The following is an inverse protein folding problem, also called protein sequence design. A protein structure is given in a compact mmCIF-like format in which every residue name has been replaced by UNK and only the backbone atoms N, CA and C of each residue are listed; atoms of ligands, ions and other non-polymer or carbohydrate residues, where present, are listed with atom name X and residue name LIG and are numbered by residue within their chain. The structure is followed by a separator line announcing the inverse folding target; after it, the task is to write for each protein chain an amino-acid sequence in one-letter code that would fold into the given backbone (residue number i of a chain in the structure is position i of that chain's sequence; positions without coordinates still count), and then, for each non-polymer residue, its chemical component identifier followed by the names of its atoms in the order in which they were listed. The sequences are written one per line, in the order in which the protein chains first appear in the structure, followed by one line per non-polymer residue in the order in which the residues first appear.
data_IF_081956125233
#
_entry.id   IF_081956125233
#
_cell.length_a   1.000
_cell.length_b   1.000
_cell.length_c   1.000
_cell.angle_alpha   90.00
_cell.angle_beta   90.00
_cell.angle_gamma   90.00
#
_symmetry.space_group_name_H-M   'P 1'
#
loop_
_entity.id
_entity.type
_entity.pdbx_description
1 polymer ?
#
# COMPACT_ATOMS: atom_id res chain seq x y z
N UNK A 1 16.39 -24.16 15.57
CA UNK A 1 15.36 -23.32 15.20
C UNK A 1 16.42 -22.40 14.71
N UNK A 2 15.77 -21.56 13.63
CA UNK A 2 17.14 -20.74 12.88
C UNK A 2 15.82 -19.31 12.69
N UNK A 3 15.98 -18.92 13.76
CA UNK A 3 15.42 -17.55 13.82
C UNK A 3 15.85 -16.38 13.01
N UNK A 4 16.35 -16.80 12.06
CA UNK A 4 17.44 -15.64 10.96
C UNK A 4 17.09 -15.35 9.79
N UNK A 5 15.99 -14.78 9.44
CA UNK A 5 15.35 -14.11 8.23
C UNK A 5 14.89 -12.80 8.71
N UNK A 6 15.17 -12.02 7.76
CA UNK A 6 15.07 -10.37 7.56
C UNK A 6 16.12 -9.66 8.53
N UNK A 7 17.64 -9.57 8.11
CA UNK A 7 18.57 -8.49 8.49
C UNK A 7 17.68 -7.64 7.34
N UNK A 8 17.34 -6.51 8.22
CA UNK A 8 17.03 -4.68 8.36
C UNK A 8 18.26 -4.19 7.82
N UNK A 9 19.14 -4.20 6.58
CA UNK A 9 19.79 -3.40 7.16
C UNK A 9 19.27 -2.09 6.34
N UNK A 10 19.65 -0.91 7.68
CA UNK A 10 19.45 0.52 7.33
C UNK A 10 18.28 1.28 7.46
N UNK A 11 17.93 1.39 8.37
CA UNK A 11 16.93 3.01 8.30
C UNK A 11 17.49 3.86 8.85
N UNK A 12 18.02 4.97 7.45
CA UNK A 12 18.51 6.24 7.84
C UNK A 12 17.42 7.19 8.29
N UNK A 13 17.49 8.11 9.68
CA UNK A 13 16.53 8.82 10.34
C UNK A 13 16.53 9.88 9.18
N UNK A 14 15.34 9.96 9.22
CA UNK A 14 14.57 11.34 8.20
C UNK A 14 14.73 11.37 7.10
N UNK A 15 14.94 10.54 6.17
CA UNK A 15 14.38 10.26 4.53
C UNK A 15 13.10 9.13 4.44
N UNK A 16 12.27 10.10 3.69
CA UNK A 16 11.09 9.44 3.21
C UNK A 16 11.36 8.24 2.90
N UNK A 17 11.14 6.90 3.25
CA UNK A 17 11.66 5.70 3.58
C UNK A 17 11.53 4.87 1.88
N UNK A 18 12.10 5.04 1.58
CA UNK A 18 12.19 3.73 0.10
C UNK A 18 12.74 2.73 0.44
N UNK A 19 12.06 1.93 1.04
CA UNK A 19 12.33 0.98 1.67
C UNK A 19 12.43 -0.17 0.68
N UNK A 20 13.67 -0.56 -0.09
CA UNK A 20 13.98 -1.85 -0.37
C UNK A 20 14.02 -2.74 0.74
N UNK A 21 12.92 -3.54 0.49
CA UNK A 21 12.88 -4.45 2.19
C UNK A 21 13.29 -5.54 2.51
N UNK A 22 14.06 -6.19 1.02
CA UNK A 22 15.16 -7.12 1.21
C UNK A 22 15.46 -7.75 -0.50
N UNK A 23 16.52 -7.91 -0.66
CA UNK A 23 16.92 -9.12 -2.12
C UNK A 23 17.25 -10.22 -1.64
N UNK A 24 16.06 -10.87 -2.50
CA UNK A 24 16.32 -12.65 -2.46
C UNK A 24 17.54 -13.24 -3.48
N UNK A 25 17.50 -14.35 -2.73
CA UNK A 25 18.76 -14.85 -3.38
C UNK A 25 18.74 -15.24 -4.90
N UNK A 26 17.75 -14.97 -5.56
CA UNK A 26 18.10 -15.17 -6.99
C UNK A 26 17.96 -13.64 -7.56
N UNK A 27 18.32 -12.78 -7.17
CA UNK A 27 18.52 -11.28 -7.29
C UNK A 27 17.24 -10.68 -7.66
N UNK A 28 16.14 -10.54 -7.48
CA UNK A 28 15.33 -10.05 -7.46
C UNK A 28 14.74 -9.14 -5.97
N UNK A 29 14.74 -8.11 -6.01
CA UNK A 29 13.95 -7.30 -4.73
C UNK A 29 12.31 -7.06 -4.59
N UNK A 30 12.30 -7.01 -2.96
CA UNK A 30 11.28 -6.60 -2.59
C UNK A 30 11.26 -5.41 -2.42
N UNK A 31 10.09 -4.60 -2.67
CA UNK A 31 10.05 -3.14 -2.57
C UNK A 31 8.63 -2.38 -1.72
N UNK A 32 8.78 -1.41 -1.66
CA UNK A 32 7.42 -0.69 -0.99
C UNK A 32 6.89 0.54 -1.98
N UNK A 33 5.48 0.48 -2.22
CA UNK A 33 5.56 1.63 -2.90
C UNK A 33 4.28 2.33 -1.69
N UNK A 34 3.97 3.62 -1.66
CA UNK A 34 3.55 4.12 -0.93
C UNK A 34 2.42 5.16 -1.51
N UNK A 35 0.98 5.53 -1.27
CA UNK A 35 -0.06 6.57 -2.16
C UNK A 35 -1.06 6.82 -0.72
N UNK A 36 -1.25 7.67 -0.67
CA UNK A 36 -2.08 8.59 0.33
C UNK A 36 -3.63 9.06 -0.30
N UNK A 37 -4.77 8.93 0.27
CA UNK A 37 -5.94 9.70 -0.15
C UNK A 37 -6.12 10.27 1.22
N UNK A 38 -6.49 11.85 0.72
CA UNK A 38 -6.95 12.84 1.78
C UNK A 38 -8.28 13.31 1.23
N UNK A 39 -9.32 13.03 1.82
CA UNK A 39 -10.32 13.47 2.03
C UNK A 39 -11.52 13.11 3.04
N UNK A 40 -12.57 14.23 2.57
CA UNK A 40 -13.47 14.28 3.92
C UNK A 40 -14.44 12.98 3.75
N UNK A 41 -14.57 12.60 3.05
CA UNK A 41 -15.73 11.45 2.73
C UNK A 41 -14.94 10.46 1.52
N UNK A 42 -14.78 9.60 2.08
CA UNK A 42 -14.21 8.26 1.54
C UNK A 42 -14.98 7.21 1.22
N UNK A 43 -15.54 6.71 0.14
CA UNK A 43 -16.55 5.62 -0.72
C UNK A 43 -18.12 6.58 -0.28
N UNK A 44 -18.21 7.48 -0.50
CA UNK A 44 -19.70 8.05 -0.67
C UNK A 44 -19.97 8.02 -1.87
N UNK A 45 -20.60 6.78 -2.41
CA UNK A 45 -21.44 7.26 -3.99
C UNK A 45 -22.77 7.02 -3.76
N UNK A 46 -23.41 7.93 -3.85
CA UNK A 46 -25.20 8.78 -4.19
C UNK A 46 -25.68 7.17 -3.00
N UNK A 47 -25.81 7.56 -1.70
CA UNK A 47 -27.06 6.61 -1.33
C UNK A 47 -26.26 5.39 -1.29
N UNK A 48 -25.48 4.89 -1.13
CA UNK A 48 -24.83 3.27 -0.56
C UNK A 48 -24.07 3.31 0.27
N UNK A 49 -23.85 2.27 1.18
CA UNK A 49 -22.97 2.23 2.30
C UNK A 49 -21.70 1.58 1.97
N UNK A 50 -21.38 1.27 1.00
CA UNK A 50 -19.63 0.76 0.29
C UNK A 50 -19.75 1.70 -0.76
N UNK A 51 -18.76 2.43 -1.28
CA UNK A 51 -17.89 3.36 -2.55
C UNK A 51 -16.61 2.38 -3.05
N UNK A 52 -16.19 2.70 -4.16
CA UNK A 52 -15.33 2.27 -5.30
C UNK A 52 -14.39 3.83 -5.19
N UNK A 53 -12.90 3.91 -4.97
CA UNK A 53 -12.00 4.96 -5.52
C UNK A 53 -11.00 4.03 -5.90
N UNK A 54 -10.18 4.82 -7.26
CA UNK A 54 -9.66 4.05 -8.13
C UNK A 54 -7.95 5.15 -7.74
N UNK A 55 -7.12 4.01 -7.28
CA UNK A 55 -5.54 4.85 -6.94
C UNK A 55 -5.15 3.85 -7.98
N UNK A 56 -3.72 4.36 -7.87
CA UNK A 56 -2.63 4.01 -8.62
C UNK A 56 -1.06 4.17 -7.36
N UNK A 57 -0.44 2.95 -6.85
CA UNK A 57 0.61 3.26 -6.09
C UNK A 57 2.13 2.61 -7.29
N UNK A 58 2.69 3.27 -6.96
CA UNK A 58 4.04 3.48 -7.88
C UNK A 58 5.14 2.71 -6.86
N UNK A 59 5.82 1.79 -7.30
CA UNK A 59 6.81 0.91 -6.65
C UNK A 59 7.88 1.25 -6.92
N UNK A 60 8.58 2.38 -6.14
CA UNK A 60 10.27 3.05 -7.15
C UNK A 60 11.10 2.68 -7.47
N UNK A 61 11.55 1.51 -5.94
CA UNK A 61 12.79 0.46 -6.22
C UNK A 61 12.64 -0.62 -7.84
N UNK A 62 11.31 -0.73 -8.04
CA UNK A 62 11.26 -1.70 -9.41
C UNK A 62 11.38 -1.06 -10.55
N UNK A 63 11.77 -1.25 -11.73
CA UNK A 63 11.72 -1.28 -12.77
C UNK A 63 10.23 -1.75 -13.62
N UNK A 64 10.16 -2.57 -13.07
CA UNK A 64 8.90 -3.34 -13.11
C UNK A 64 8.64 -4.47 -11.86
N UNK A 65 7.06 -4.76 -11.64
CA UNK A 65 6.76 -5.16 -10.80
C UNK A 65 6.40 -6.89 -11.42
N UNK A 66 6.99 -8.15 -11.40
CA UNK A 66 6.49 -9.34 -11.33
C UNK A 66 5.15 -9.56 -10.42
N UNK A 67 4.81 -9.66 -9.44
CA UNK A 67 4.41 -9.90 -7.93
C UNK A 67 4.11 -9.26 -7.37
N UNK A 68 2.72 -8.94 -6.76
CA UNK A 68 2.23 -8.17 -5.66
C UNK A 68 2.20 -9.05 -4.34
N UNK A 69 2.90 -8.87 -3.19
CA UNK A 69 3.08 -9.47 -2.29
C UNK A 69 1.65 -9.60 -1.21
N UNK A 70 1.58 -8.08 -0.58
CA UNK A 70 0.74 -7.63 -0.37
C UNK A 70 -0.09 -6.44 -0.42
N UNK A 71 -1.16 -5.73 -0.29
CA UNK A 71 -1.32 -4.49 0.02
C UNK A 71 -2.23 -4.41 1.64
N UNK A 72 -1.41 -3.45 1.87
CA UNK A 72 -1.73 -2.74 3.50
C UNK A 72 -2.68 -1.78 3.32
N UNK A 73 -3.48 -1.53 4.51
CA UNK A 73 -4.12 -0.04 4.70
C UNK A 73 -4.14 0.35 6.12
N UNK A 74 -3.61 1.60 6.27
CA UNK A 74 -3.24 1.65 7.34
C UNK A 74 -4.19 3.74 7.32
N UNK A 75 -5.00 3.54 8.34
CA UNK A 75 -6.04 4.55 8.33
C UNK A 75 -5.97 5.77 9.74
N UNK A 76 -5.20 6.81 9.19
CA UNK A 76 -4.92 7.87 10.47
C UNK A 76 -6.38 8.89 10.77
N UNK A 77 -6.96 8.44 11.26
CA UNK A 77 -7.93 8.73 12.22
C UNK A 77 -8.01 10.12 12.88
N UNK A 78 -8.59 11.53 12.58
CA UNK A 78 -8.32 12.78 12.80
C UNK A 78 -9.30 12.54 15.08
N UNK A 79 -10.38 11.97 14.76
CA UNK A 79 -11.89 12.65 15.63
C UNK A 79 -11.78 10.68 16.19
N UNK A 80 -10.67 10.21 16.91
CA UNK A 80 -11.31 9.36 18.18
C UNK A 80 -12.16 7.80 18.26
N UNK A 81 -12.80 7.79 16.56
CA UNK A 81 -13.12 6.40 16.37
C UNK A 81 -12.36 5.38 16.07
N UNK A 82 -12.34 4.35 16.72
CA UNK A 82 -11.18 3.05 16.47
C UNK A 82 -12.80 2.06 15.64
N UNK A 83 -13.11 2.33 14.58
CA UNK A 83 -13.96 1.70 13.80
C UNK A 83 -12.36 1.38 12.89
N UNK A 84 -12.75 -0.17 12.93
CA UNK A 84 -11.84 -0.89 11.99
C UNK A 84 -12.48 -0.37 10.71
N UNK A 85 -12.04 0.29 9.82
CA UNK A 85 -12.37 -0.07 8.04
C UNK A 85 -12.27 -0.97 7.43
N UNK A 86 -13.14 -1.81 6.89
CA UNK A 86 -13.19 -2.85 6.02
C UNK A 86 -12.57 -2.06 5.26
N UNK A 87 -11.24 -2.56 4.06
CA UNK A 87 -10.50 -1.95 3.23
C UNK A 87 -10.63 -3.01 2.29
N UNK A 88 -10.58 -3.14 1.31
CA UNK A 88 -10.34 -4.03 0.09
C UNK A 88 -9.25 -3.78 -1.43
N UNK A 89 -8.58 -4.14 -1.33
CA UNK A 89 -8.24 -3.63 -3.03
C UNK A 89 -8.52 -5.04 -4.11
N UNK A 90 -9.60 -4.07 -4.77
CA UNK A 90 -10.19 -4.96 -5.73
C UNK A 90 -9.60 -4.65 -7.53
N UNK A 91 -9.92 -5.22 -8.42
CA UNK A 91 -8.99 -5.50 -10.05
C UNK A 91 -8.16 -4.74 -9.83
N UNK A 92 -7.05 -5.14 -9.22
CA UNK A 92 -5.71 -5.01 -9.45
C UNK A 92 -4.89 -5.19 -10.15
N UNK A 93 -3.99 -4.38 -11.54
CA UNK A 93 -3.71 -4.16 -12.69
C UNK A 93 -2.44 -3.80 -12.41
N UNK A 94 -1.50 -5.05 -12.93
CA UNK A 94 0.16 -3.94 -13.08
C UNK A 94 0.60 -4.01 -14.47
N UNK A 95 1.31 -2.27 -14.24
CA UNK A 95 1.34 -2.04 -15.22
C UNK A 95 2.99 -1.12 -15.25
N UNK A 96 3.89 -1.84 -15.61
CA UNK A 96 5.75 -1.64 -15.28
C UNK A 96 6.05 -1.65 -14.13
N UNK A 97 5.77 -0.57 -12.92
CA UNK A 97 6.30 -0.64 -11.53
C UNK A 97 5.13 0.15 -11.03
N UNK A 98 4.14 0.33 -11.61
CA UNK A 98 3.01 0.55 -10.81
C UNK A 98 1.67 -0.28 -10.68
N UNK A 99 0.95 -0.42 -9.70
CA UNK A 99 -0.18 -0.76 -9.23
C UNK A 99 -1.74 -0.45 -9.06
N UNK A 100 -2.63 -0.37 -10.15
CA UNK A 100 -3.64 0.30 -10.25
C UNK A 100 -4.08 -0.60 -9.85
N UNK A 101 -5.18 -0.01 -8.93
CA UNK A 101 -6.32 -1.13 -8.27
C UNK A 101 -7.31 -0.14 -7.85
N UNK A 102 -8.61 -0.66 -7.37
CA UNK A 102 -9.80 -0.12 -7.04
C UNK A 102 -10.14 -0.57 -5.39
N UNK A 103 -10.03 0.48 -4.84
CA UNK A 103 -10.13 0.54 -3.29
C UNK A 103 -11.71 0.49 -3.34
N UNK A 104 -12.77 -0.47 -2.65
CA UNK A 104 -13.93 -0.80 -1.67
C UNK A 104 -13.83 -0.61 -0.48
N UNK A 105 -14.47 0.11 -0.06
CA UNK A 105 -14.31 0.06 1.71
C UNK A 105 -15.50 0.84 2.07
N UNK A 106 -15.72 1.06 3.49
CA UNK A 106 -16.73 1.73 4.08
C UNK A 106 -16.79 3.21 3.97
N UNK A 107 -17.75 3.68 3.79
CA UNK A 107 -17.29 5.55 4.67
C UNK A 107 -16.82 6.06 5.68
N UNK A 108 -15.80 5.93 5.61
CA UNK A 108 -14.95 6.78 6.81
C UNK A 108 -15.07 8.22 6.42
N UNK A 109 -15.41 8.90 7.35
CA UNK A 109 -15.16 10.95 7.52
C UNK A 109 -14.29 10.82 8.67
N UNK A 110 -13.36 11.96 7.50
CA UNK A 110 -12.19 12.89 7.81
C UNK A 110 -10.99 11.49 8.32
N UNK A 111 -9.98 11.71 7.73
CA UNK A 111 -8.88 10.73 7.90
C UNK A 111 -7.88 11.27 6.44
N UNK A 112 -6.82 10.47 6.81
CA UNK A 112 -5.95 9.67 5.88
C UNK A 112 -6.09 8.50 5.74
N UNK A 113 -6.04 8.34 4.66
CA UNK A 113 -5.77 6.73 4.32
C UNK A 113 -4.62 6.60 3.34
N UNK A 114 -3.40 5.49 4.32
CA UNK A 114 -2.16 5.03 3.41
C UNK A 114 -2.55 3.71 2.86
N UNK A 115 -1.88 3.74 1.68
CA UNK A 115 -2.54 2.31 0.94
C UNK A 115 -0.58 2.28 0.79
N UNK A 116 -0.26 0.72 0.86
CA UNK A 116 1.23 0.41 0.89
C UNK A 116 1.09 -0.86 -0.03
N UNK A 117 1.69 -1.10 -1.29
CA UNK A 117 2.30 -2.05 -1.87
C UNK A 117 3.31 -2.76 -1.78
N UNK A 118 3.65 -3.96 -1.57
CA UNK A 118 4.81 -4.64 -1.09
C UNK A 118 4.79 -5.55 -2.40
N UNK A 119 5.44 -5.03 -2.94
CA UNK A 119 6.13 -6.14 -4.30
C UNK A 119 7.49 -6.23 -4.64
N UNK A 120 7.77 -7.69 -5.64
CA UNK A 120 8.57 -8.40 -6.05
C UNK A 120 8.99 -8.15 -7.82
N UNK A 121 10.18 -7.60 -7.60
CA UNK A 121 10.31 -7.61 -8.96
C UNK A 121 12.05 -7.75 -9.12
N UNK A 122 12.47 -7.24 -10.73
CA UNK A 122 13.78 -6.40 -10.26
C UNK A 122 14.30 -5.44 -10.59
N UNK A 123 15.69 -4.60 -9.72
CA UNK A 123 15.69 -3.08 -9.83
C UNK A 123 15.86 -2.53 -10.45
#
# INVERSE_FOLDING_TARGET
MPDELFGVTGTLDGKRSHDQLSVLQDGRVIAMGKNYIKQSTFFTTDGHAEGCEVINVRVPDLRMIEYVLNVQFFYEITDGVCAEPIYEAVNKKIVGNVVGMTLLGNPATGGTLHVEVIAIGPP
#
